data_IF_039618748780
#
_entry.id   IF_039618748780
#
_cell.length_a   1.000
_cell.length_b   1.000
_cell.length_c   1.000
_cell.angle_alpha   90.00
_cell.angle_beta   90.00
_cell.angle_gamma   90.00
#
_symmetry.space_group_name_H-M   'P 1'
#
loop_
_entity.id
_entity.type
_entity.pdbx_description
1 polymer ?
#
# COMPACT_ATOMS: atom_id res chain seq x y z
N UNK A 1 -5.01 -1.72 -14.96
CA UNK A 1 -4.22 -0.48 -15.23
C UNK A 1 -4.89 0.70 -16.02
N UNK A 2 -5.75 0.98 -16.86
CA UNK A 2 -6.56 1.95 -17.46
C UNK A 2 -7.36 2.63 -16.79
N UNK A 3 -7.96 2.01 -15.68
CA UNK A 3 -8.54 3.12 -14.49
C UNK A 3 -7.54 3.26 -13.37
N UNK A 4 -6.30 3.68 -13.64
CA UNK A 4 -5.08 3.39 -12.52
C UNK A 4 -5.44 2.94 -10.79
N UNK A 5 -6.37 1.90 -11.16
CA UNK A 5 -6.43 1.04 -10.08
C UNK A 5 -4.99 0.44 -9.38
N UNK A 6 -3.57 1.17 -8.81
CA UNK A 6 -2.51 0.81 -9.15
C UNK A 6 -1.76 0.55 -8.00
N UNK A 7 -2.71 0.76 -6.49
CA UNK A 7 -1.86 1.12 -5.01
C UNK A 7 -2.12 -0.49 -5.09
N UNK A 8 -0.55 -0.82 -4.46
CA UNK A 8 -0.12 -1.75 -3.80
C UNK A 8 0.81 -2.77 -4.99
N UNK A 9 0.50 -2.36 -6.15
CA UNK A 9 1.37 -2.70 -7.78
C UNK A 9 2.63 -2.61 -7.98
N UNK A 10 3.78 -3.17 -8.11
CA UNK A 10 4.70 -3.10 -8.46
C UNK A 10 5.20 -1.94 -9.25
N UNK A 11 6.07 -0.81 -9.02
CA UNK A 11 6.27 0.65 -9.56
C UNK A 11 5.48 1.26 -10.86
N UNK A 12 3.86 0.90 -10.60
CA UNK A 12 2.92 1.62 -11.10
C UNK A 12 1.77 2.34 -9.96
N UNK A 13 2.24 2.67 -8.86
CA UNK A 13 1.62 3.28 -8.03
C UNK A 13 1.04 4.53 -7.37
N UNK A 14 2.17 4.98 -7.95
CA UNK A 14 1.92 6.68 -7.72
C UNK A 14 1.23 6.97 -8.49
N UNK A 15 0.84 8.59 -7.50
CA UNK A 15 0.10 9.25 -7.95
C UNK A 15 -0.18 9.78 -9.20
N UNK A 16 0.91 10.05 -9.60
CA UNK A 16 1.29 10.60 -11.12
C UNK A 16 1.21 9.29 -12.05
N UNK A 17 1.93 8.70 -11.72
CA UNK A 17 1.61 7.38 -12.83
C UNK A 17 0.65 6.88 -13.19
N UNK A 18 -0.62 7.12 -12.19
CA UNK A 18 -2.01 6.21 -12.18
C UNK A 18 -2.66 7.55 -12.76
N UNK A 19 -2.52 8.85 -12.78
CA UNK A 19 -3.07 9.58 -13.72
C UNK A 19 -2.08 9.38 -15.07
N UNK A 20 -0.93 8.93 -15.69
CA UNK A 20 -0.53 8.99 -16.93
C UNK A 20 -1.35 7.27 -17.46
N UNK A 21 -1.72 6.42 -16.79
CA UNK A 21 -2.08 5.37 -17.09
C UNK A 21 -3.54 5.35 -17.51
N UNK A 22 -4.40 6.27 -16.71
CA UNK A 22 -6.05 6.73 -17.46
C UNK A 22 -5.99 7.39 -18.64
N UNK A 23 -4.92 8.34 -18.85
CA UNK A 23 -4.72 8.70 -19.95
C UNK A 23 -4.44 8.17 -21.22
N UNK A 24 -3.38 7.33 -21.03
CA UNK A 24 -2.71 5.90 -21.86
C UNK A 24 -3.96 5.05 -22.08
N UNK A 25 -4.53 4.40 -21.26
CA UNK A 25 -5.17 3.42 -21.82
C UNK A 25 -4.62 2.16 -22.47
N UNK A 26 -3.25 1.44 -21.19
CA UNK A 26 -2.42 0.91 -22.03
C UNK A 26 -3.52 -0.47 -22.82
N UNK A 27 -2.56 -1.18 -23.48
CA UNK A 27 -3.52 -1.85 -24.58
C UNK A 27 -2.50 -3.18 -24.52
N UNK A 28 -1.02 -3.33 -24.75
CA UNK A 28 -0.47 -3.63 -25.07
C UNK A 28 0.68 -3.72 -23.80
N UNK A 29 1.67 -4.86 -23.74
CA UNK A 29 2.53 -4.98 -22.73
C UNK A 29 3.66 -4.43 -23.03
N UNK A 30 3.65 -3.70 -24.25
CA UNK A 30 4.87 -2.52 -24.41
C UNK A 30 4.10 -1.28 -24.12
N UNK A 31 3.13 -1.04 -24.39
CA UNK A 31 2.96 0.52 -23.60
C UNK A 31 3.22 0.49 -21.71
N UNK A 32 3.48 -0.55 -21.54
CA UNK A 32 3.93 -0.98 -19.99
C UNK A 32 5.15 -0.74 -20.13
N UNK A 33 5.75 -1.40 -20.71
CA UNK A 33 7.53 -1.60 -21.34
C UNK A 33 8.10 0.42 -21.20
N UNK A 34 7.49 0.92 -22.21
CA UNK A 34 7.65 2.40 -22.28
C UNK A 34 7.21 3.02 -21.71
N UNK A 35 5.69 2.92 -20.83
CA UNK A 35 5.68 4.11 -19.79
C UNK A 35 6.75 3.85 -18.21
N UNK A 36 7.34 2.64 -18.07
CA UNK A 36 8.50 2.62 -17.33
C UNK A 36 9.71 3.50 -17.42
N UNK A 37 10.02 2.90 -18.64
CA UNK A 37 11.38 3.60 -19.11
C UNK A 37 10.98 5.30 -19.13
N UNK A 38 9.35 5.67 -19.39
CA UNK A 38 9.77 7.49 -19.81
C UNK A 38 8.96 8.02 -18.42
N UNK A 39 8.70 7.35 -17.38
CA UNK A 39 8.41 7.76 -16.20
C UNK A 39 9.46 8.33 -15.02
N UNK A 40 9.99 9.26 -15.46
CA UNK A 40 11.20 9.35 -14.75
C UNK A 40 11.63 11.21 -15.36
N UNK A 41 12.35 11.90 -14.30
CA UNK A 41 12.35 13.18 -14.60
C UNK A 41 13.25 13.02 -16.32
N UNK A 42 13.18 14.28 -16.74
CA UNK A 42 13.49 14.15 -18.21
C UNK A 42 12.93 13.50 -19.52
N UNK A 43 12.29 12.03 -19.81
CA UNK A 43 11.44 11.49 -20.33
C UNK A 43 10.42 11.78 -20.00
N UNK A 44 9.55 12.04 -19.23
CA UNK A 44 8.15 12.51 -18.73
C UNK A 44 8.01 13.31 -19.84
N UNK A 45 8.57 14.59 -20.53
CA UNK A 45 8.20 15.30 -21.40
C UNK A 45 7.32 14.93 -22.21
N UNK A 46 8.01 13.41 -22.71
CA UNK A 46 7.22 13.03 -23.88
C UNK A 46 6.36 12.05 -23.89
N UNK A 47 5.80 11.93 -22.52
CA UNK A 47 4.53 10.93 -21.90
C UNK A 47 3.54 11.74 -23.05
N UNK A 48 2.94 12.96 -23.07
CA UNK A 48 1.84 13.71 -23.65
C UNK A 48 2.14 13.07 -25.13
N UNK A 49 3.02 13.59 -25.70
CA UNK A 49 3.51 13.12 -27.19
C UNK A 49 2.96 11.76 -27.47
N UNK A 50 3.59 10.71 -26.77
CA UNK A 50 3.25 9.21 -26.60
C UNK A 50 2.02 8.75 -26.48
N UNK A 51 1.26 9.07 -25.64
CA UNK A 51 -0.28 9.21 -25.38
C UNK A 51 -0.92 9.60 -26.47
N UNK A 52 -0.56 10.83 -27.29
CA UNK A 52 -1.88 11.37 -28.06
C UNK A 52 -1.28 10.46 -29.62
N UNK A 53 0.11 10.47 -29.80
CA UNK A 53 0.30 9.38 -31.22
C UNK A 53 -0.32 7.96 -30.98
N UNK A 54 -0.63 6.96 -29.56
CA UNK A 54 -0.67 5.91 -29.25
C UNK A 54 -2.65 5.62 -29.71
N UNK A 55 -3.03 7.37 -29.51
CA UNK A 55 -4.75 7.49 -29.59
C UNK A 55 -4.74 8.12 -30.58
N UNK A 56 -4.20 8.34 -32.00
CA UNK A 56 -4.23 8.81 -33.13
C UNK A 56 -4.30 10.36 -32.76
N UNK A 57 -4.59 11.36 -32.18
CA UNK A 57 -4.56 12.82 -31.59
C UNK A 57 -3.13 13.14 -32.58
N UNK A 58 -2.33 13.04 -32.55
CA UNK A 58 -1.16 13.15 -33.51
C UNK A 58 -0.78 12.17 -34.42
N UNK A 59 -0.15 12.37 -35.83
CA UNK A 59 0.18 11.56 -36.48
C UNK A 59 1.63 10.77 -36.15
N UNK A 60 1.39 9.71 -36.18
CA UNK A 60 2.74 8.67 -35.90
C UNK A 60 3.98 9.23 -37.24
N UNK A 61 5.14 10.02 -37.04
CA UNK A 61 6.05 9.94 -38.21
C UNK A 61 7.39 9.15 -38.35
N UNK A 62 7.98 9.18 -39.13
CA UNK A 62 9.24 8.46 -39.11
C UNK A 62 10.18 9.35 -39.37
N UNK A 63 11.36 9.76 -39.45
CA UNK A 63 12.33 11.07 -40.27
C UNK A 63 12.56 9.29 -41.49
N UNK A 64 12.80 8.70 -41.33
CA UNK A 64 13.42 7.91 -42.85
C UNK A 64 12.28 6.34 -42.61
N UNK A 65 11.13 5.78 -43.51
CA UNK A 65 10.04 5.26 -43.66
C UNK A 65 10.21 3.87 -42.94
N UNK A 66 11.82 2.94 -43.26
CA UNK A 66 12.69 2.00 -42.92
C UNK A 66 12.46 2.20 -41.03
N UNK A 67 12.49 3.24 -40.22
CA UNK A 67 12.57 3.49 -39.11
C UNK A 67 11.40 2.30 -38.38
N UNK A 68 10.38 2.31 -38.90
CA UNK A 68 9.07 1.70 -38.02
C UNK A 68 9.45 0.98 -38.13
N UNK A 69 10.20 -0.04 -38.26
CA UNK A 69 10.50 -1.49 -37.72
C UNK A 69 10.71 -1.80 -36.34
N UNK A 70 11.46 -0.69 -35.80
CA UNK A 70 11.91 -0.53 -34.87
C UNK A 70 11.42 0.35 -33.67
N UNK A 71 10.43 1.63 -34.78
CA UNK A 71 10.13 2.11 -33.68
C UNK A 71 8.40 2.34 -33.71
N UNK A 72 7.80 1.31 -34.20
CA UNK A 72 6.31 1.15 -33.98
C UNK A 72 5.95 0.81 -32.55
N UNK A 73 6.45 -0.03 -31.81
CA UNK A 73 5.84 -0.50 -31.43
C UNK A 73 5.63 0.76 -29.40
N UNK A 74 6.76 2.17 -29.81
CA UNK A 74 6.67 3.25 -29.18
C UNK A 74 5.79 4.60 -30.61
N UNK A 75 5.51 4.16 -30.88
CA UNK A 75 4.50 5.03 -31.89
C UNK A 75 5.53 6.93 -32.20
N UNK A 76 6.90 6.20 -32.73
CA UNK A 76 7.70 6.52 -33.65
C UNK A 76 8.64 7.50 -32.33
N UNK A 77 9.00 7.50 -31.50
CA UNK A 77 9.40 7.78 -30.30
C UNK A 77 10.85 6.98 -29.82
N UNK A 78 11.82 7.49 -29.54
CA UNK A 78 12.70 7.10 -29.59
C UNK A 78 12.61 6.36 -28.04
N UNK A 79 12.90 5.76 -27.25
CA UNK A 79 12.90 5.61 -25.91
C UNK A 79 14.05 4.48 -25.48
N UNK A 80 14.69 3.69 -26.02
CA UNK A 80 15.22 2.70 -25.66
C UNK A 80 16.77 2.71 -26.14
N UNK A 81 17.62 2.83 -25.64
CA UNK A 81 19.03 2.26 -25.88
C UNK A 81 19.48 1.68 -27.55
N UNK A 82 18.44 -0.02 -27.06
CA UNK A 82 18.41 -0.86 -28.20
C UNK A 82 17.71 -0.08 -29.67
N UNK A 83 16.81 0.50 -29.52
CA UNK A 83 16.59 1.34 -30.82
C UNK A 83 17.46 1.94 -31.14
N UNK A 84 18.16 3.04 -30.98
CA UNK A 84 19.54 3.43 -31.15
C UNK A 84 20.44 2.21 -32.11
N UNK A 85 20.90 1.86 -31.24
CA UNK A 85 21.69 0.34 -31.98
C UNK A 85 21.21 -0.79 -32.91
N UNK A 86 19.93 -0.42 -32.99
CA UNK A 86 19.26 -0.79 -34.01
C UNK A 86 19.24 -0.28 -35.62
N UNK A 87 18.30 0.63 -35.22
CA UNK A 87 18.58 1.78 -36.36
C UNK A 87 19.64 2.18 -36.83
N UNK A 88 20.94 2.28 -36.10
CA UNK A 88 22.64 2.73 -36.61
C UNK A 88 22.99 1.30 -37.37
N UNK A 89 22.72 0.37 -37.07
CA UNK A 89 23.20 -0.73 -37.99
C UNK A 89 22.02 -0.50 -39.50
N UNK A 90 20.40 -0.59 -39.47
CA UNK A 90 19.65 -0.58 -40.19
C UNK A 90 19.91 0.56 -41.21
N UNK A 91 20.51 1.96 -40.48
CA UNK A 91 20.10 2.90 -41.38
C UNK A 91 21.97 3.02 -42.18
N UNK A 92 22.74 2.80 -41.37
CA UNK A 92 24.54 3.24 -41.92
C UNK A 92 25.20 1.85 -41.76
N UNK A 93 24.62 1.11 -41.81
CA UNK A 93 25.50 -0.62 -41.66
C UNK A 93 26.20 -0.93 -40.38
N UNK A 94 26.09 -0.46 -39.02
CA UNK A 94 27.14 -0.25 -38.26
C UNK A 94 27.50 -1.89 -37.75
N UNK A 95 28.30 -2.51 -37.21
CA UNK A 95 28.41 -3.64 -36.88
C UNK A 95 27.71 -3.73 -35.76
N UNK A 96 27.72 -5.24 -35.14
CA UNK A 96 27.35 -4.89 -33.82
C UNK A 96 28.44 -4.11 -32.75
N UNK A 97 29.54 -4.49 -32.92
CA UNK A 97 30.56 -3.55 -31.85
C UNK A 97 30.58 -2.40 -31.73
N UNK A 98 30.42 -1.69 -33.04
CA UNK A 98 29.67 -0.27 -33.35
C UNK A 98 28.91 0.38 -33.00
N UNK A 99 27.57 -0.67 -32.72
CA UNK A 99 26.21 0.39 -32.42
C UNK A 99 26.51 -0.15 -30.60
N UNK A 100 26.94 -0.92 -30.34
CA UNK A 100 27.55 -1.27 -28.96
C UNK A 100 28.32 -0.32 -28.27
N UNK A 101 29.02 0.12 -28.53
CA UNK A 101 30.48 1.22 -28.81
C UNK A 101 28.97 2.21 -28.30
N UNK A 102 28.40 2.33 -29.54
CA UNK A 102 27.81 3.94 -30.40
C UNK A 102 26.88 3.98 -28.43
N UNK A 103 26.18 2.91 -28.09
CA UNK A 103 25.26 2.62 -26.99
C UNK A 103 25.90 3.33 -25.20
N UNK A 104 27.09 2.76 -25.59
CA UNK A 104 28.21 2.92 -24.42
C UNK A 104 28.70 4.62 -24.51
N UNK A 105 28.29 5.09 -25.47
CA UNK A 105 29.21 6.30 -25.76
C UNK A 105 27.68 7.06 -25.42
N UNK A 106 26.43 6.93 -25.26
CA UNK A 106 25.31 7.39 -24.93
C UNK A 106 25.34 7.16 -23.87
N UNK A 107 25.53 6.43 -23.03
CA UNK A 107 25.33 6.00 -21.58
C UNK A 107 25.93 6.76 -20.50
N UNK A 108 27.19 6.88 -21.52
CA UNK A 108 27.96 7.62 -20.62
C UNK A 108 28.27 9.12 -20.92
N UNK A 109 27.36 9.73 -21.70
CA UNK A 109 27.85 10.77 -22.26
C UNK A 109 29.04 11.49 -22.53
N UNK A 110 29.85 10.28 -23.41
CA UNK A 110 31.45 10.75 -23.99
C UNK A 110 31.09 11.18 -25.43
N UNK A 111 31.31 12.60 -25.48
CA UNK A 111 30.54 13.51 -26.49
C UNK A 111 32.09 12.80 -27.23
N UNK A 112 33.35 13.28 -26.99
CA UNK A 112 34.42 12.92 -28.38
C UNK A 112 33.87 11.65 -28.97
N UNK A 113 33.73 10.55 -28.36
CA UNK A 113 33.64 9.19 -28.98
C UNK A 113 32.32 9.42 -29.80
N UNK A 114 31.19 9.90 -29.11
CA UNK A 114 29.68 10.40 -30.49
C UNK A 114 30.24 11.21 -31.73
N UNK A 115 31.32 12.30 -31.59
CA UNK A 115 31.58 13.57 -32.42
C UNK A 115 32.41 12.11 -33.50
N UNK A 116 32.93 11.17 -33.23
CA UNK A 116 33.95 10.60 -33.70
C UNK A 116 32.84 9.69 -34.76
N UNK A 117 32.12 8.80 -34.28
CA UNK A 117 30.99 8.28 -34.53
C UNK A 117 29.97 8.72 -35.81
N UNK A 118 29.89 10.04 -35.40
CA UNK A 118 29.12 10.82 -36.11
C UNK A 118 29.10 10.70 -38.22
N UNK A 119 30.25 10.97 -38.45
CA UNK A 119 30.51 10.94 -39.62
C UNK A 119 30.39 9.98 -40.01
N UNK A 120 30.77 8.74 -39.65
CA UNK A 120 30.61 7.35 -40.36
C UNK A 120 28.93 6.97 -40.45
N UNK A 121 28.20 7.26 -39.63
CA UNK A 121 26.69 7.05 -39.30
C UNK A 121 26.30 7.89 -40.44
N UNK A 122 26.61 9.30 -40.36
CA UNK A 122 26.27 9.92 -41.87
C UNK A 122 26.52 9.39 -43.40
N UNK A 123 28.01 8.96 -43.61
CA UNK A 123 28.43 8.56 -44.49
C UNK A 123 27.98 6.62 -44.93
N UNK A 124 27.57 6.24 -44.02
CA UNK A 124 26.96 4.81 -44.29
C UNK A 124 25.43 4.92 -44.77
N UNK A 125 24.54 5.91 -43.77
CA UNK A 125 23.28 6.24 -44.36
C UNK A 125 23.61 6.73 -45.71
N UNK A 126 24.11 8.01 -46.30
CA UNK A 126 24.25 7.94 -47.51
C UNK A 126 24.50 6.82 -48.55
N UNK A 127 25.26 6.38 -48.63
CA UNK A 127 25.46 5.02 -49.18
C UNK A 127 24.55 4.04 -49.16
N UNK A 128 23.44 3.71 -48.43
CA UNK A 128 21.88 3.50 -48.39
C UNK A 128 21.25 4.00 -48.58
N UNK A 129 21.28 5.31 -49.88
CA UNK A 129 19.73 6.48 -50.53
C UNK A 129 19.65 7.05 -49.86
N UNK A 130 19.92 7.04 -48.13
CA UNK A 130 19.17 8.55 -47.34
C UNK A 130 19.83 9.88 -47.21
N UNK A 131 18.65 10.66 -47.38
CA UNK A 131 19.64 12.13 -47.28
C UNK A 131 20.49 12.50 -46.21
N UNK A 132 21.90 13.28 -46.44
CA UNK A 132 22.36 13.25 -45.41
C UNK A 132 21.77 14.75 -44.31
N UNK A 133 20.89 15.34 -44.49
CA UNK A 133 20.53 16.41 -43.53
C UNK A 133 19.24 15.81 -42.83
N UNK A 134 18.19 14.51 -43.30
CA UNK A 134 17.79 13.78 -42.21
C UNK A 134 18.62 12.87 -41.42
N UNK A 135 19.31 12.54 -41.70
CA UNK A 135 20.75 12.19 -41.02
C UNK A 135 21.24 12.18 -39.95
N UNK A 136 21.59 14.03 -39.74
CA UNK A 136 21.87 14.84 -38.98
C UNK A 136 20.75 15.37 -38.40
N UNK A 137 20.01 15.48 -38.68
CA UNK A 137 18.41 15.48 -37.37
C UNK A 137 18.74 14.43 -36.58
N UNK A 138 18.38 13.06 -37.46
CA UNK A 138 18.38 11.99 -36.07
C UNK A 138 19.28 11.80 -35.42
N UNK A 139 20.70 12.08 -35.91
CA UNK A 139 21.93 11.92 -34.84
C UNK A 139 21.84 13.45 -34.03
N UNK A 140 21.63 14.40 -34.00
CA UNK A 140 21.17 15.08 -33.12
C UNK A 140 19.93 15.19 -32.38
N UNK A 141 19.17 14.87 -32.79
CA UNK A 141 17.83 14.07 -31.40
C UNK A 141 18.41 12.69 -30.75
N UNK A 142 19.42 12.10 -31.14
CA UNK A 142 20.04 11.00 -30.51
C UNK A 142 21.06 11.86 -29.79
N UNK A 143 21.44 12.13 -29.72
CA UNK A 143 22.40 13.54 -28.67
C UNK A 143 21.63 13.40 -27.61
N UNK A 144 20.61 14.71 -28.13
CA UNK A 144 19.36 14.91 -27.13
C UNK A 144 18.82 13.99 -26.15
N UNK A 145 18.72 12.55 -26.55
CA UNK A 145 18.19 11.12 -26.27
C UNK A 145 19.20 10.71 -25.08
N UNK A 146 20.54 10.90 -25.75
CA UNK A 146 21.50 9.75 -25.09
C UNK A 146 21.46 10.37 -23.56
N UNK A 147 20.83 11.82 -23.14
CA UNK A 147 20.64 12.20 -21.61
C UNK A 147 19.70 11.39 -20.64
N UNK A 148 19.08 10.44 -21.32
CA UNK A 148 17.67 9.97 -21.20
C UNK A 148 17.04 8.56 -21.44
N UNK A 149 17.73 7.79 -22.05
CA UNK A 149 17.84 6.52 -22.83
C UNK A 149 17.75 5.38 -22.03
N UNK A 150 17.33 4.43 -22.46
CA UNK A 150 16.51 3.51 -20.97
C UNK A 150 16.94 2.35 -21.60
N UNK A 151 17.36 1.37 -20.80
CA UNK A 151 17.58 -0.16 -21.32
C UNK A 151 16.17 -1.18 -21.57
N UNK A 152 15.65 -1.38 -22.60
CA UNK A 152 14.61 -1.86 -22.99
C UNK A 152 14.50 -3.26 -21.81
N UNK A 153 15.59 -3.81 -21.66
CA UNK A 153 15.54 -5.09 -21.13
C UNK A 153 15.21 -4.93 -19.61
N UNK A 154 15.67 -3.74 -18.88
CA UNK A 154 15.48 -3.55 -17.18
C UNK A 154 13.95 -3.27 -17.40
N UNK A 155 13.73 -2.62 -18.31
CA UNK A 155 12.07 -1.96 -18.30
C UNK A 155 11.11 -3.31 -18.63
N UNK A 156 11.51 -3.87 -19.50
CA UNK A 156 10.79 -5.34 -19.60
C UNK A 156 10.90 -6.36 -18.30
N UNK A 157 11.57 -6.32 -17.80
CA UNK A 157 12.27 -7.32 -16.11
C UNK A 157 11.15 -6.63 -15.25
N UNK A 158 11.07 -5.14 -15.03
CA UNK A 158 10.45 -4.54 -13.94
C UNK A 158 8.34 -4.79 -14.55
N UNK A 159 8.28 -4.29 -15.94
CA UNK A 159 7.08 -4.17 -16.38
C UNK A 159 6.14 -6.26 -16.15
N UNK A 160 6.91 -6.53 -16.46
CA UNK A 160 6.56 -7.90 -16.34
C UNK A 160 6.48 -8.55 -14.71
N UNK A 161 7.05 -8.10 -13.94
CA UNK A 161 6.69 -8.03 -12.22
C UNK A 161 5.68 -7.19 -11.76
N UNK A 162 5.61 -6.42 -12.80
CA UNK A 162 4.37 -4.79 -12.32
C UNK A 162 3.31 -6.23 -13.10
N UNK A 163 3.32 -6.09 -14.07
CA UNK A 163 1.78 -7.03 -14.52
C UNK A 163 1.29 -8.19 -13.97
N UNK A 164 2.87 -8.95 -12.85
CA UNK A 164 2.11 -10.13 -12.51
C UNK A 164 1.43 -10.08 -11.54
N UNK A 165 2.14 -8.70 -10.60
CA UNK A 165 1.42 -7.85 -9.66
C UNK A 165 -0.13 -7.83 -9.42
N UNK A 166 -0.35 -6.85 -10.64
CA UNK A 166 -1.63 -6.32 -11.23
C UNK A 166 -2.06 -7.47 -11.43
N UNK A 167 -2.22 -8.37 -12.04
CA UNK A 167 -2.92 -9.38 -12.53
C UNK A 167 -3.59 -10.18 -11.48
N UNK A 168 -2.42 -10.62 -10.26
CA UNK A 168 -2.96 -11.22 -9.22
C UNK A 168 -3.95 -10.10 -8.17
N UNK A 169 -3.81 -8.82 -8.35
CA UNK A 169 -5.07 -8.00 -7.30
C UNK A 169 -5.99 -8.05 -8.44
N UNK A 170 -6.17 -8.23 -9.67
CA UNK A 170 -7.27 -8.16 -10.34
C UNK A 170 -7.73 -9.32 -10.46
N UNK A 171 -7.44 -10.71 -10.07
CA UNK A 171 -7.95 -12.26 -9.98
C UNK A 171 -8.40 -12.23 -9.12
N UNK A 172 -7.24 -11.77 -8.06
CA UNK A 172 -7.25 -12.37 -6.18
C UNK A 172 -7.28 -11.77 -5.59
N UNK A 173 -8.10 -10.52 -5.44
CA UNK A 173 -7.75 -9.02 -4.92
C UNK A 173 -7.65 -9.41 -3.29
N UNK A 174 -8.32 -10.18 -2.72
CA UNK A 174 -8.40 -10.20 -1.16
C UNK A 174 -6.67 -10.92 -0.36
N UNK A 175 -6.62 -11.85 -1.49
CA UNK A 175 -5.35 -12.57 -0.82
C UNK A 175 -4.14 -11.56 -1.32
N UNK A 176 -3.92 -11.02 -2.35
CA UNK A 176 -3.10 -9.89 -2.45
C UNK A 176 -3.00 -8.94 -1.82
N UNK A 177 -4.05 -8.33 -1.62
CA UNK A 177 -4.10 -7.02 -0.63
C UNK A 177 -3.56 -7.77 0.68
N UNK A 178 -4.17 -8.95 1.28
CA UNK A 178 -4.04 -9.36 2.79
C UNK A 178 -2.11 -9.75 2.35
N UNK A 179 -1.61 -10.47 1.44
CA UNK A 179 -0.11 -10.27 1.28
C UNK A 179 0.65 -9.26 1.57
N UNK A 180 0.11 -8.53 0.49
CA UNK A 180 0.74 -7.25 0.49
C UNK A 180 1.14 -6.31 1.92
N UNK A 181 -0.17 -6.09 2.57
CA UNK A 181 -0.42 -5.78 3.75
C UNK A 181 0.30 -6.57 5.02
N UNK A 182 0.77 -7.81 4.69
CA UNK A 182 1.39 -8.76 5.40
C UNK A 182 2.90 -8.47 5.45
N UNK A 183 3.67 -7.48 4.45
CA UNK A 183 4.89 -7.23 4.49
C UNK A 183 5.38 -5.74 4.74
N UNK A 184 4.15 -5.05 5.32
CA UNK A 184 4.16 -3.84 6.04
C UNK A 184 3.60 -3.99 7.17
N UNK A 185 3.61 -4.96 8.05
CA UNK A 185 3.71 -4.95 9.43
C UNK A 185 3.53 -3.77 10.54
N UNK A 186 4.71 -3.42 10.58
CA UNK A 186 5.40 -2.47 10.88
C UNK A 186 5.58 -0.56 11.26
N UNK A 187 5.02 -0.98 9.39
CA UNK A 187 4.38 0.44 8.84
C UNK A 187 3.16 0.40 8.72
N UNK A 188 2.70 1.48 9.98
CA UNK A 188 0.99 1.75 10.09
C UNK A 188 0.34 2.31 9.31
N UNK A 189 1.28 3.71 8.46
CA UNK A 189 0.68 3.89 7.51
C UNK A 189 0.39 3.46 5.36
N UNK A 190 1.66 2.92 5.58
CA UNK A 190 1.77 1.16 4.31
C UNK A 190 0.18 1.05 4.40
N UNK A 191 0.24 0.21 5.55
CA UNK A 191 -1.21 -0.47 6.03
C UNK A 191 -2.79 0.16 5.83
N UNK A 192 -2.53 1.17 6.19
CA UNK A 192 -3.82 2.71 6.03
C UNK A 192 -4.22 2.40 4.87
N UNK A 193 -2.95 2.94 3.88
CA UNK A 193 -3.25 3.14 2.51
C UNK A 193 -3.82 2.16 1.97
N UNK A 194 -2.99 1.00 1.93
CA UNK A 194 -3.55 -0.21 1.42
C UNK A 194 -5.17 -1.16 1.75
N UNK A 195 -4.82 -0.53 3.50
CA UNK A 195 -7.29 -0.69 3.65
C UNK A 195 -8.24 0.37 2.94
N UNK A 196 -7.42 1.67 2.65
CA UNK A 196 -8.83 2.34 2.20
C UNK A 196 -9.03 1.72 0.83
N UNK A 197 -7.55 1.38 -0.03
CA UNK A 197 -7.81 0.82 -1.18
C UNK A 197 -8.61 -0.66 -1.12
N UNK A 198 -8.63 -1.40 -0.10
CA UNK A 198 -9.44 -2.36 0.09
C UNK A 198 -10.81 -2.22 0.28
N UNK A 199 -11.25 -1.02 0.79
CA UNK A 199 -12.23 -0.27 0.82
C UNK A 199 -13.05 -0.02 -1.00
N UNK A 200 -11.95 0.93 -1.02
CA UNK A 200 -12.30 1.62 -3.02
C UNK A 200 -12.59 0.41 -3.70
N UNK A 201 -12.38 -1.25 -3.37
CA UNK A 201 -12.29 -2.62 -4.16
C UNK A 201 -13.75 -3.32 -3.52
N UNK A 202 -14.26 -2.68 -2.10
CA UNK A 202 -15.28 -3.32 -1.83
C UNK A 202 -15.01 -4.56 -1.24
N UNK A 203 -13.63 -4.89 -0.56
CA UNK A 203 -13.03 -5.94 0.38
C UNK A 203 -13.25 -4.58 1.43
N UNK A 204 -14.24 -6.07 2.57
CA UNK A 204 -14.04 -5.79 3.95
C UNK A 204 -12.90 -6.43 4.79
N UNK A 205 -11.99 -5.20 5.35
CA UNK A 205 -11.36 -5.77 6.38
C UNK A 205 -11.76 -5.87 7.79
N UNK A 206 -11.74 -6.97 8.11
CA UNK A 206 -12.42 -7.41 9.85
C UNK A 206 -11.32 -6.38 10.96
N UNK A 207 -11.69 -6.75 11.76
CA UNK A 207 -10.85 -6.40 13.35
C UNK A 207 -9.91 -7.76 13.58
N UNK A 208 -8.61 -7.16 14.81
CA UNK A 208 -8.08 -8.25 15.18
C UNK A 208 -9.03 -9.07 15.69
N UNK A 209 -8.72 -10.78 15.71
CA UNK A 209 -9.75 -11.48 16.64
C UNK A 209 -8.76 -12.59 16.65
N UNK A 210 -8.70 -13.08 18.23
CA UNK A 210 -7.79 -13.99 19.00
C UNK A 210 -8.21 -15.70 18.38
N UNK A 211 -9.60 -15.59 17.48
CA UNK A 211 -9.93 -16.89 17.42
C UNK A 211 -9.91 -17.03 15.82
N UNK A 212 -9.77 -16.06 15.48
CA UNK A 212 -9.49 -15.96 13.73
C UNK A 212 -8.33 -15.56 13.12
N UNK A 213 -7.77 -14.44 13.56
CA UNK A 213 -6.46 -13.78 12.91
C UNK A 213 -5.23 -14.42 13.40
N UNK A 214 -4.45 -14.70 12.59
CA UNK A 214 -3.06 -15.12 12.41
C UNK A 214 -2.47 -13.82 12.68
N UNK A 215 -0.78 -14.32 12.69
CA UNK A 215 0.31 -13.16 12.74
C UNK A 215 0.15 -12.17 11.48
N UNK A 216 0.26 -12.63 10.29
CA UNK A 216 0.32 -11.78 9.17
C UNK A 216 -2.02 -11.30 8.96
N UNK A 217 -1.89 -10.77 8.01
CA UNK A 217 -3.08 -10.48 7.09
C UNK A 217 -3.68 -11.69 6.84
N UNK A 218 -4.78 -12.43 6.94
CA UNK A 218 -5.58 -13.52 6.14
C UNK A 218 -6.86 -13.26 5.49
N UNK A 219 -7.36 -13.80 4.46
CA UNK A 219 -8.74 -13.92 3.91
C UNK A 219 -9.47 -14.88 4.50
N UNK A 220 -10.52 -14.57 5.10
CA UNK A 220 -11.30 -15.37 5.21
C UNK A 220 -12.31 -16.06 4.85
N UNK A 221 -13.11 -16.97 5.13
CA UNK A 221 -13.97 -17.86 4.49
C UNK A 221 -15.04 -17.13 3.50
N UNK A 222 -15.30 -16.06 4.28
CA UNK A 222 -16.21 -15.25 3.23
C UNK A 222 -15.62 -14.13 2.62
N UNK A 223 -14.76 -13.71 2.26
CA UNK A 223 -13.41 -13.77 1.34
C UNK A 223 -12.69 -12.28 1.91
N UNK A 224 -13.36 -11.76 3.37
CA UNK A 224 -12.68 -10.78 3.85
C UNK A 224 -11.29 -10.93 4.39
N UNK A 225 -10.95 -9.71 4.49
CA UNK A 225 -9.24 -9.56 5.36
C UNK A 225 -9.79 -9.71 6.49
N UNK A 226 -8.72 -10.39 7.36
CA UNK A 226 -8.69 -10.38 8.38
C UNK A 226 -7.72 -10.03 8.96
N UNK A 227 -7.39 -8.86 9.89
CA UNK A 227 -6.15 -8.08 10.53
C UNK A 227 -5.36 -9.25 11.56
N UNK A 228 -4.02 -9.01 10.78
CA UNK A 228 -3.27 -9.66 11.65
C UNK A 228 -2.86 -9.43 12.97
N UNK A 229 -2.66 -10.14 14.09
CA UNK A 229 -2.24 -9.69 15.59
C UNK A 229 -0.63 -9.54 15.43
N UNK A 230 0.44 -9.42 14.62
CA UNK A 230 1.52 -9.30 14.54
C UNK A 230 1.38 -7.83 14.08
N UNK A 231 0.38 -6.94 13.45
CA UNK A 231 0.40 -5.43 13.02
C UNK A 231 0.05 -4.39 14.33
N UNK A 232 -0.72 -5.23 15.12
CA UNK A 232 -1.52 -4.54 16.37
C UNK A 232 -0.15 -4.12 17.08
N UNK A 233 -0.06 -3.07 17.66
CA UNK A 233 1.02 -2.25 18.42
C UNK A 233 1.09 -2.93 19.54
N UNK A 234 2.22 -3.28 20.01
CA UNK A 234 2.49 -3.77 21.42
C UNK A 234 2.27 -5.09 22.11
N UNK A 235 1.92 -6.30 20.43
CA UNK A 235 1.52 -7.53 20.57
C UNK A 235 2.46 -8.09 19.91
N UNK A 236 3.78 -8.77 20.90
CA UNK A 236 4.81 -9.50 20.09
C UNK A 236 4.71 -10.98 19.29
N UNK A 237 5.19 -10.95 18.26
CA UNK A 237 5.29 -11.67 17.22
C UNK A 237 5.73 -13.33 18.46
N UNK A 238 6.01 -13.46 19.79
CA UNK A 238 5.80 -14.90 20.79
C UNK A 238 4.67 -15.05 21.33
N UNK A 239 3.88 -13.80 21.33
CA UNK A 239 2.12 -13.93 21.93
C UNK A 239 1.51 -14.33 20.71
N UNK A 240 1.38 -13.89 19.71
CA UNK A 240 0.95 -14.48 18.58
C UNK A 240 1.01 -15.87 18.10
N UNK A 241 2.07 -16.31 18.00
CA UNK A 241 2.36 -17.72 18.00
C UNK A 241 1.60 -18.49 19.16
N UNK A 242 2.06 -17.71 20.08
CA UNK A 242 1.59 -19.25 21.25
C UNK A 242 -0.12 -19.08 21.33
N UNK A 243 -1.17 -17.72 20.95
CA UNK A 243 -1.99 -17.88 20.86
C UNK A 243 -2.49 -18.81 20.01
N UNK A 244 -1.77 -19.01 18.33
CA UNK A 244 -2.31 -19.49 16.86
C UNK A 244 -2.31 -21.48 17.35
N UNK A 245 -0.64 -21.29 18.18
CA UNK A 245 -0.44 -22.66 18.16
C UNK A 245 -1.35 -23.02 19.16
N UNK A 246 -1.90 -22.84 20.17
CA UNK A 246 -2.95 -23.14 21.31
C UNK A 246 -3.89 -23.18 20.76
N UNK A 247 -4.48 -22.70 19.53
CA UNK A 247 -5.70 -22.69 19.16
C UNK A 247 -5.66 -24.16 18.25
N UNK A 248 -5.16 -23.77 17.14
CA UNK A 248 -4.48 -24.39 16.03
C UNK A 248 -4.48 -25.85 16.64
N UNK A 249 -4.06 -26.35 18.24
CA UNK A 249 -4.07 -27.59 18.77
C UNK A 249 -4.94 -28.11 19.56
N UNK A 250 -5.94 -27.05 19.68
CA UNK A 250 -6.94 -27.46 20.95
C UNK A 250 -8.02 -27.04 21.22
N UNK A 251 -8.24 -26.52 19.24
CA UNK A 251 -9.74 -25.80 18.73
C UNK A 251 -9.62 -24.01 19.69
N UNK A 252 -11.06 -23.40 18.77
CA UNK A 252 -11.35 -21.92 19.15
C UNK A 252 -11.29 -21.83 20.49
N UNK A 253 -11.05 -20.65 21.28
CA UNK A 253 -11.34 -19.93 22.84
C UNK A 253 -12.41 -20.07 22.74
N UNK A 254 -13.44 -20.66 23.90
CA UNK A 254 -15.10 -20.42 24.61
C UNK A 254 -15.05 -18.84 24.91
N UNK A 255 -14.17 -18.49 25.49
CA UNK A 255 -14.12 -17.47 26.04
C UNK A 255 -13.05 -16.87 27.06
N UNK A 256 -12.69 -14.96 27.61
CA UNK A 256 -11.73 -15.09 27.74
C UNK A 256 -11.21 -15.72 29.06
N UNK A 257 -12.15 -16.85 29.89
CA UNK A 257 -11.30 -17.58 31.48
C UNK A 257 -10.85 -18.62 30.35
N UNK A 258 -11.25 -19.29 29.58
CA UNK A 258 -10.56 -20.36 28.83
C UNK A 258 -9.21 -20.31 27.92
N UNK A 259 -9.21 -18.55 27.43
CA UNK A 259 -8.17 -18.17 26.54
C UNK A 259 -6.90 -18.31 27.86
N UNK A 260 -7.05 -17.63 28.94
CA UNK A 260 -6.14 -17.19 30.13
C UNK A 260 -5.88 -18.74 30.39
N UNK A 261 -6.61 -19.78 30.88
CA UNK A 261 -6.04 -20.95 30.77
C UNK A 261 -5.49 -21.86 30.19
N UNK A 262 -5.25 -21.26 29.01
CA UNK A 262 -4.60 -22.50 27.76
C UNK A 262 -3.64 -21.66 27.28
N UNK A 263 -3.48 -20.28 26.87
CA UNK A 263 -2.63 -19.61 26.50
C UNK A 263 -1.20 -19.19 27.58
N UNK A 264 0.07 -19.79 26.81
CA UNK A 264 0.88 -19.42 27.40
C UNK A 264 1.15 -18.04 28.09
N UNK A 265 0.86 -17.33 29.34
CA UNK A 265 0.86 -16.35 30.02
C UNK A 265 2.09 -15.52 30.02
N UNK A 266 3.22 -16.49 29.94
CA UNK A 266 4.39 -15.76 30.20
C UNK A 266 4.73 -14.95 28.52
N UNK A 267 4.54 -15.61 27.49
CA UNK A 267 4.02 -15.25 26.04
C UNK A 267 3.55 -13.95 25.76
N UNK A 268 2.60 -14.23 26.16
CA UNK A 268 1.04 -13.26 26.28
C UNK A 268 1.17 -12.76 27.68
N UNK A 269 2.00 -11.79 27.56
CA UNK A 269 1.90 -10.85 29.14
C UNK A 269 1.06 -9.99 29.01
N UNK A 270 0.91 -9.48 30.59
CA UNK A 270 -0.39 -8.16 30.75
C UNK A 270 -0.31 -7.22 29.41
N UNK A 271 0.87 -6.82 28.82
CA UNK A 271 0.94 -5.53 28.26
C UNK A 271 0.20 -6.28 26.79
N UNK A 272 0.55 -7.36 26.55
CA UNK A 272 -0.22 -7.81 25.20
C UNK A 272 -1.42 -8.17 24.95
N UNK A 273 -2.26 -8.74 26.21
CA UNK A 273 -3.51 -8.92 26.61
C UNK A 273 -3.94 -7.40 26.74
N UNK A 274 -3.78 -6.38 27.46
CA UNK A 274 -3.82 -5.00 27.39
C UNK A 274 -4.42 -4.20 25.79
N UNK A 275 -3.13 -4.47 24.93
CA UNK A 275 -2.93 -3.82 23.20
C UNK A 275 -4.48 -5.38 22.55
N UNK A 276 -4.56 -6.38 23.03
CA UNK A 276 -5.47 -7.28 22.46
C UNK A 276 -7.33 -7.08 22.87
N UNK A 277 -7.08 -6.02 24.16
CA UNK A 277 -8.56 -6.13 24.75
C UNK A 277 -8.25 -4.49 23.56
N UNK A 278 -7.67 -3.86 23.66
CA UNK A 278 -7.63 -2.19 23.31
C UNK A 278 -8.08 -2.56 21.76
N UNK A 279 -7.69 -3.32 20.99
CA UNK A 279 -7.63 -3.29 19.48
C UNK A 279 -9.10 -3.99 19.29
N UNK A 280 -9.66 -4.57 20.25
CA UNK A 280 -10.62 -5.54 19.92
C UNK A 280 -10.62 -6.69 19.60
N UNK A 281 -9.17 -7.86 19.99
CA UNK A 281 -8.81 -8.88 19.74
C UNK A 281 -9.62 -10.18 20.59
N UNK A 282 -10.30 -9.66 21.83
CA UNK A 282 -11.38 -10.46 22.38
C UNK A 282 -12.75 -10.22 21.86
N UNK A 283 -12.99 -9.31 21.22
CA UNK A 283 -14.81 -8.65 21.14
C UNK A 283 -15.71 -10.06 20.54
N UNK A 284 -14.68 -11.17 19.65
CA UNK A 284 -15.72 -12.20 19.93
C UNK A 284 -16.08 -13.01 21.41
N UNK A 285 -15.71 -12.71 22.13
CA UNK A 285 -16.20 -13.33 23.66
C UNK A 285 -17.41 -12.51 24.07
N UNK A 286 -18.69 -13.10 24.43
CA UNK A 286 -19.48 -12.08 24.76
C UNK A 286 -19.81 -12.03 26.02
N UNK A 287 -19.14 -12.23 26.76
CA UNK A 287 -19.24 -11.99 28.00
C UNK A 287 -18.51 -10.64 28.70
N UNK A 288 -17.93 -10.29 27.94
CA UNK A 288 -17.21 -9.04 28.45
C UNK A 288 -16.89 -8.13 27.52
N UNK A 289 -17.20 -7.05 27.83
CA UNK A 289 -16.57 -5.18 26.99
C UNK A 289 -15.33 -5.29 27.07
N UNK A 290 -14.82 -4.36 26.21
CA UNK A 290 -13.26 -3.68 26.48
C UNK A 290 -13.27 -3.41 27.73
N UNK A 291 -13.97 -2.22 27.81
CA UNK A 291 -13.89 -1.63 29.17
C UNK A 291 -13.65 -1.91 30.42
N UNK A 292 -14.76 -3.32 30.59
CA UNK A 292 -14.04 -4.46 32.13
C UNK A 292 -12.79 -4.89 31.78
N UNK A 293 -12.47 -4.85 31.08
CA UNK A 293 -10.92 -5.22 31.06
C UNK A 293 -10.25 -4.35 31.94
N UNK A 294 -10.47 -3.20 32.04
CA UNK A 294 -9.77 -2.06 32.99
C UNK A 294 -10.51 -1.64 33.72
N UNK A 295 -11.62 -2.34 34.02
CA UNK A 295 -12.32 -1.80 35.61
C UNK A 295 -11.36 -2.29 36.53
N UNK A 296 -11.72 -0.97 38.17
CA UNK A 296 -10.81 -1.07 38.95
C UNK A 296 -11.85 -1.85 40.40
N UNK A 297 -11.14 -2.71 41.18
CA UNK A 297 -12.25 -3.50 42.00
C UNK A 297 -11.96 -2.40 42.97
N UNK A 298 -12.82 -2.47 44.26
CA UNK A 298 -12.92 -1.99 45.37
C UNK A 298 -11.37 -2.10 46.42
N UNK A 299 -10.22 -2.82 45.82
CA UNK A 299 -9.06 -2.89 46.55
C UNK A 299 -8.16 -1.89 45.71
N UNK A 300 -8.50 -1.32 44.50
CA UNK A 300 -7.46 -1.04 43.82
C UNK A 300 -6.62 -1.52 42.26
N UNK A 301 -7.46 -2.98 42.20
CA UNK A 301 -6.54 -3.88 41.26
C UNK A 301 -7.49 -3.99 40.04
N UNK A 302 -6.95 -3.76 38.94
CA UNK A 302 -7.23 -3.85 37.56
C UNK A 302 -7.90 -5.20 37.20
N UNK A 303 -8.95 -5.22 37.39
CA UNK A 303 -9.96 -6.64 36.30
C UNK A 303 -9.05 -7.54 35.38
N UNK A 304 -8.02 -6.89 34.67
CA UNK A 304 -7.32 -7.57 33.25
C UNK A 304 -5.82 -8.37 34.52
N UNK A 305 -5.62 -8.11 35.72
CA UNK A 305 -4.44 -8.69 36.24
C UNK A 305 -4.88 -9.54 37.18
N UNK A 306 -6.31 -9.82 37.73
CA UNK A 306 -7.02 -10.57 38.61
C UNK A 306 -7.37 -11.61 37.73
N UNK A 307 -7.69 -11.41 36.62
CA UNK A 307 -7.68 -12.05 35.27
C UNK A 307 -6.46 -13.00 34.80
N UNK A 308 -5.49 -12.60 34.72
CA UNK A 308 -4.36 -13.15 34.21
C UNK A 308 -3.38 -14.13 35.51
N UNK A 309 -3.36 -13.54 36.91
CA UNK A 309 -3.46 -14.20 38.47
C UNK A 309 -4.18 -15.67 38.12
N UNK A 310 -5.35 -15.42 37.84
CA UNK A 310 -6.21 -16.92 37.64
C UNK A 310 -5.87 -17.85 36.58
N UNK A 311 -5.50 -17.36 35.73
CA UNK A 311 -4.93 -18.14 34.47
C UNK A 311 -3.38 -18.95 35.09
N UNK A 312 -2.48 -18.18 35.71
CA UNK A 312 -1.15 -18.58 36.08
C UNK A 312 -1.64 -19.79 37.03
N UNK A 313 -2.64 -19.53 38.10
CA UNK A 313 -2.53 -20.15 39.31
C UNK A 313 -3.95 -21.72 38.73
N UNK A 314 -4.25 -21.54 37.89
CA UNK A 314 -5.37 -22.63 37.18
C UNK A 314 -4.00 -23.57 36.06
N UNK A 315 -3.29 -22.79 35.32
CA UNK A 315 -2.01 -23.30 34.57
C UNK A 315 -1.04 -24.22 35.91
N UNK A 316 -0.77 -23.47 36.93
CA UNK A 316 0.31 -24.28 38.07
C UNK A 316 -0.45 -25.35 38.61
N UNK A 317 -1.59 -25.11 39.00
CA UNK A 317 -2.30 -26.05 39.83
C UNK A 317 -3.13 -27.69 39.01
N UNK A 318 -2.80 -27.01 37.22
CA UNK A 318 -3.16 -28.56 36.04
C UNK A 318 -1.69 -28.91 36.29
N UNK A 319 -0.94 -28.52 35.94
CA UNK A 319 0.51 -28.80 36.19
C UNK A 319 0.94 -29.43 37.32
N UNK A 320 0.75 -29.25 38.63
CA UNK A 320 1.26 -30.19 39.90
C UNK A 320 -0.06 -31.23 39.81
N UNK A 321 -1.17 -31.33 39.30
CA UNK A 321 -2.24 -32.02 39.41
C UNK A 321 -1.72 -33.60 38.38
N UNK A 322 -1.16 -33.18 36.99
CA UNK A 322 -0.38 -34.34 36.04
C UNK A 322 1.09 -34.85 36.52
N UNK A 323 1.62 -33.59 37.36
CA UNK A 323 3.24 -34.04 38.27
C UNK A 323 2.70 -35.51 39.57
N UNK A 324 1.57 -35.33 40.07
CA UNK A 324 1.25 -36.21 41.18
C UNK A 324 1.21 -37.79 40.71
N UNK A 325 2.23 -38.30 41.65
CA UNK A 325 1.94 -39.78 41.77
C UNK A 325 1.32 -40.63 42.00
N UNK A 326 0.04 -40.32 42.76
CA UNK A 326 -0.98 -40.71 43.13
C UNK A 326 -2.48 -40.02 42.35
N UNK A 327 -2.15 -40.38 41.45
CA UNK A 327 -3.53 -39.90 40.31
C UNK A 327 -4.95 -39.58 41.06
N UNK A 328 -5.21 -38.86 42.07
CA UNK A 328 -6.50 -38.52 42.79
C UNK A 328 -6.40 -37.08 43.32
N UNK A 329 -5.46 -36.34 43.30
CA UNK A 329 -5.32 -34.66 43.56
C UNK A 329 -6.40 -34.71 42.75
N UNK A 330 -7.76 -34.06 43.76
CA UNK A 330 -8.83 -33.30 43.53
C UNK A 330 -8.36 -32.09 42.66
N UNK A 331 -9.29 -32.03 41.62
CA UNK A 331 -8.58 -30.59 40.96
C UNK A 331 -9.97 -29.53 41.17
N UNK A 332 -8.48 -28.66 41.96
CA UNK A 332 -9.03 -27.53 43.15
C UNK A 332 -9.76 -26.60 42.03
N UNK A 333 -11.45 -26.59 42.42
CA UNK A 333 -12.32 -25.87 41.54
C UNK A 333 -11.95 -24.51 42.00
N UNK A 334 -10.86 -23.89 40.93
CA UNK A 334 -11.02 -22.40 40.97
C UNK A 334 -11.89 -21.40 40.69
N UNK A 335 -12.73 -21.16 41.72
CA UNK A 335 -13.57 -20.07 41.38
C UNK A 335 -13.20 -18.99 39.77
N UNK A 336 -13.74 -19.11 39.09
CA UNK A 336 -13.52 -17.66 37.95
C UNK A 336 -13.71 -16.25 38.96
N UNK A 337 -13.04 -15.54 38.16
CA UNK A 337 -13.15 -14.04 39.31
C UNK A 337 -14.24 -13.66 38.48
N UNK A 338 -15.00 -12.74 39.50
CA UNK A 338 -16.35 -12.51 38.98
C UNK A 338 -16.16 -11.05 37.82
N UNK A 339 -16.68 -10.91 37.01
CA UNK A 339 -17.33 -9.90 35.58
C UNK A 339 -17.62 -8.71 36.67
N UNK A 340 -16.82 -7.20 36.45
CA UNK A 340 -16.67 -6.23 37.21
C UNK A 340 -18.68 -5.80 35.97
N UNK A 341 -19.24 -5.43 37.00
CA UNK A 341 -20.61 -5.06 36.94
C UNK A 341 -20.76 -3.69 37.10
N UNK A 342 -21.76 -2.78 36.10
CA UNK A 342 -21.81 -1.28 36.16
C UNK A 342 -20.91 -1.06 35.80
N UNK A 343 -19.70 -1.12 35.36
CA UNK A 343 -18.73 -0.26 34.26
C UNK A 343 -19.08 0.38 33.48
N UNK A 344 -19.24 1.73 33.28
CA UNK A 344 -19.07 2.96 32.28
C UNK A 344 -18.73 2.50 31.09
N UNK A 345 -19.63 2.37 29.81
CA UNK A 345 -19.08 2.20 28.68
C UNK A 345 -18.69 3.60 28.04
N UNK A 346 -17.30 3.20 27.77
CA UNK A 346 -16.84 4.09 26.94
C UNK A 346 -17.38 4.87 25.62
N UNK A 347 -17.30 5.88 25.32
CA UNK A 347 -17.97 6.77 24.66
C UNK A 347 -17.54 6.37 23.33
N UNK A 348 -18.35 6.59 21.99
CA UNK A 348 -17.87 5.67 20.65
C UNK A 348 -16.57 6.45 20.51
N UNK A 349 -16.17 7.30 20.14
CA UNK A 349 -14.95 8.68 20.26
C UNK A 349 -13.62 8.04 20.90
N UNK A 350 -13.92 7.69 22.18
CA UNK A 350 -12.71 7.14 23.06
C UNK A 350 -12.74 5.84 22.58
N UNK A 351 -13.55 4.92 22.45
CA UNK A 351 -13.29 3.14 21.96
C UNK A 351 -12.22 3.05 20.76
N UNK A 352 -12.88 4.02 20.16
CA UNK A 352 -12.23 4.16 18.34
C UNK A 352 -11.05 4.81 18.12
N UNK A 353 -10.58 6.21 19.39
CA UNK A 353 -9.50 6.60 19.19
C UNK A 353 -8.41 5.23 20.15
N UNK A 354 -8.92 4.90 21.18
CA UNK A 354 -7.80 3.52 22.07
C UNK A 354 -7.88 2.31 20.71
N UNK A 355 -8.62 1.89 19.87
CA UNK A 355 -8.61 1.21 19.48
C UNK A 355 -7.34 1.73 17.71
N UNK A 356 -8.00 2.87 17.16
CA UNK A 356 -6.46 3.49 16.53
C UNK A 356 -5.30 3.45 16.76
N UNK A 357 -4.80 4.18 18.20
CA UNK A 357 -3.58 4.22 18.54
C UNK A 357 -3.02 2.68 18.58
N UNK A 358 -3.81 1.86 18.08
CA UNK A 358 -2.90 0.14 18.15
C UNK A 358 -3.22 -0.68 16.95
N UNK A 359 -3.98 -0.07 16.20
CA UNK A 359 -4.38 -0.80 15.03
C UNK A 359 -3.83 0.16 13.77
N UNK A 360 -3.39 1.70 13.92
CA UNK A 360 -3.16 2.78 13.08
C UNK A 360 -4.37 3.78 12.42
N UNK A 361 -5.83 3.04 12.08
CA UNK A 361 -6.73 3.26 11.89
C UNK A 361 -7.71 2.82 12.51
N UNK A 362 -9.59 3.60 12.39
CA UNK A 362 -10.87 3.47 12.73
C UNK A 362 -10.78 2.38 11.86
N UNK A 363 -10.87 1.49 12.98
CA UNK A 363 -11.64 -0.32 11.86
C UNK A 363 -12.74 -0.73 11.78
N UNK A 364 -13.25 -0.81 13.44
CA UNK A 364 -15.00 -0.75 13.72
C UNK A 364 -15.82 0.28 13.32
N UNK A 365 -15.48 1.41 13.39
CA UNK A 365 -16.52 2.40 12.94
C UNK A 365 -15.27 3.46 12.60
N UNK A 366 -16.07 4.63 11.82
CA UNK A 366 -15.71 6.14 11.76
C UNK A 366 -16.08 7.13 12.77
N UNK A 367 -15.78 8.09 13.65
CA UNK A 367 -15.94 8.80 13.71
C UNK A 367 -17.03 9.63 13.18
N UNK A 368 -16.78 9.99 12.19
CA UNK A 368 -17.35 10.98 11.50
C UNK A 368 -19.18 10.10 10.73
N UNK A 369 -19.12 9.01 11.19
CA UNK A 369 -20.74 8.22 10.63
C UNK A 369 -21.94 8.43 11.45
N UNK A 370 -21.59 9.07 12.72
CA UNK A 370 -22.74 9.58 13.61
C UNK A 370 -23.15 10.96 12.50
N UNK A 371 -22.41 11.68 11.77
CA UNK A 371 -22.32 13.05 11.33
C UNK A 371 -22.76 12.72 9.91
N UNK A 372 -22.97 11.55 9.29
CA UNK A 372 -23.23 11.45 7.79
C UNK A 372 -24.19 11.91 7.42
N UNK A 373 -25.52 11.90 8.05
CA UNK A 373 -26.27 13.42 7.70
C UNK A 373 -25.78 14.97 7.52
N UNK A 374 -25.13 15.18 8.47
CA UNK A 374 -24.53 16.46 8.46
C UNK A 374 -23.50 16.69 7.33
N UNK A 375 -22.69 15.70 6.97
CA UNK A 375 -21.96 15.61 5.81
C UNK A 375 -22.41 15.42 5.03
N UNK A 376 -23.23 14.63 4.45
CA UNK A 376 -24.04 14.49 2.87
C UNK A 376 -25.11 15.88 2.76
N UNK A 377 -25.58 16.70 3.69
CA UNK A 377 -26.77 17.51 4.03
C UNK A 377 -26.35 19.04 3.63
N UNK A 378 -24.97 18.86 4.92
CA UNK A 378 -24.94 20.30 5.08
C UNK A 378 -23.04 20.95 4.42
N UNK A 379 -23.00 19.80 4.59
CA UNK A 379 -21.15 20.34 3.88
C UNK A 379 -21.46 20.03 2.01
N UNK A 380 -20.82 20.81 1.57
CA UNK A 380 -21.09 21.40 -0.05
C UNK A 380 -19.53 20.87 -0.73
N UNK A 381 -18.92 20.41 0.05
CA UNK A 381 -17.17 19.96 -0.82
C UNK A 381 -16.64 18.89 0.07
N UNK A 382 -16.17 17.95 -0.90
CA UNK A 382 -15.89 16.77 -0.32
C UNK A 382 -14.14 16.73 -0.35
N UNK A 383 -13.23 16.29 0.68
CA UNK A 383 -11.72 16.37 0.38
C UNK A 383 -11.25 15.96 -0.99
N UNK A 384 -11.81 14.87 -1.62
CA UNK A 384 -11.62 14.89 -3.27
C UNK A 384 -11.34 15.82 -4.05
N UNK A 385 -12.64 17.11 -4.05
CA UNK A 385 -12.71 17.89 -4.57
C UNK A 385 -11.84 19.49 -4.57
N UNK A 386 -10.83 19.00 -3.44
CA UNK A 386 -9.98 20.00 -3.47
C UNK A 386 -8.93 19.86 -4.43
N UNK A 387 -8.90 19.00 -4.77
CA UNK A 387 -7.68 18.66 -5.74
C UNK A 387 -7.61 19.30 -7.19
N UNK A 388 -9.14 19.99 -7.72
CA UNK A 388 -9.95 20.44 -8.81
C UNK A 388 -9.99 22.01 -8.02
N UNK A 389 -8.71 23.11 -8.06
CA UNK A 389 -8.66 24.17 -7.51
C UNK A 389 -9.25 25.21 -8.51
N UNK A 390 -10.02 24.80 -9.90
CA UNK A 390 -10.39 25.55 -10.58
C UNK A 390 -12.10 25.75 -10.49
N UNK A 391 -12.45 24.56 -9.84
CA UNK A 391 -14.37 24.22 -9.89
C UNK A 391 -14.27 24.99 -8.42
N UNK A 392 -13.37 25.48 -7.74
CA UNK A 392 -14.18 25.55 -6.57
C UNK A 392 -13.49 27.00 -6.61
N UNK A 393 -13.27 27.73 -7.51
CA UNK A 393 -12.91 29.02 -7.39
C UNK A 393 -13.95 30.16 -7.15
N UNK A 394 -13.75 30.79 -6.48
CA UNK A 394 -15.08 31.68 -6.06
C UNK A 394 -16.07 31.26 -5.33
N UNK A 395 -15.94 29.75 -4.99
CA UNK A 395 -17.58 29.27 -4.11
C UNK A 395 -16.82 29.14 -2.84
N UNK A 396 -18.04 29.36 -1.54
CA UNK A 396 -18.07 29.13 -0.08
C UNK A 396 -17.82 27.72 -0.49
N UNK A 397 -16.83 26.98 0.71
CA UNK A 397 -16.43 25.84 1.08
C UNK A 397 -17.05 26.00 2.25
N UNK A 398 -18.25 24.66 2.42
CA UNK A 398 -18.22 23.84 3.79
C UNK A 398 -17.52 22.40 3.60
N UNK A 399 -17.32 22.20 4.98
CA UNK A 399 -16.47 20.77 4.86
C UNK A 399 -16.36 20.12 6.11
N UNK A 400 -16.80 18.77 6.40
CA UNK A 400 -16.73 18.20 7.82
C UNK A 400 -15.51 17.73 8.05
N UNK A 401 -14.77 17.33 8.80
CA UNK A 401 -13.78 16.82 9.12
C UNK A 401 -12.94 17.05 11.40
N UNK A 402 -12.19 15.57 11.26
CA UNK A 402 -11.80 15.15 12.60
C UNK A 402 -10.72 16.30 13.18
N UNK A 403 -10.95 17.31 13.83
CA UNK A 403 -9.09 17.48 13.80
C UNK A 403 -8.20 16.67 14.57
N UNK A 404 -7.54 16.51 13.63
CA UNK A 404 -6.13 15.55 14.05
C UNK A 404 -5.05 16.08 14.61
N UNK A 405 -4.46 17.21 15.02
CA UNK A 405 -3.42 17.89 15.15
C UNK A 405 -3.88 19.23 15.06
N UNK A 406 -3.19 20.07 16.21
CA UNK A 406 -3.37 21.83 16.19
C UNK A 406 -1.84 21.88 16.57
N UNK A 407 -1.31 22.18 15.65
CA UNK A 407 -0.05 23.25 16.12
C UNK A 407 -0.17 25.05 16.09
N UNK A 408 0.26 25.72 16.83
CA UNK A 408 0.86 26.83 17.20
C UNK A 408 1.65 27.37 17.12
N UNK A 409 2.09 28.72 16.18
CA UNK A 409 3.08 28.99 15.85
C UNK A 409 3.08 30.29 16.16
N UNK A 410 4.23 31.33 15.77
CA UNK A 410 4.21 32.77 15.20
C UNK A 410 4.43 32.80 13.95
N UNK A 411 3.45 34.00 13.35
CA UNK A 411 3.89 34.42 11.83
C UNK A 411 4.99 34.96 11.63
N UNK A 412 5.75 35.32 10.37
CA UNK A 412 6.88 35.88 10.23
C UNK A 412 6.62 37.46 10.27
N UNK A 413 5.47 37.97 10.54
CA UNK A 413 4.88 39.33 11.00
C UNK A 413 4.33 39.16 12.41
N UNK A 414 4.83 38.44 13.17
CA UNK A 414 4.70 38.31 14.31
C UNK A 414 3.36 38.03 15.16
N UNK A 415 2.51 37.99 14.51
CA UNK A 415 0.73 37.32 15.02
C UNK A 415 1.12 36.17 15.17
N UNK A 416 0.30 35.36 15.99
CA UNK A 416 -0.22 34.24 16.66
C UNK A 416 -0.40 33.32 15.41
N UNK A 417 -0.38 32.14 14.88
CA UNK A 417 -1.77 31.10 14.31
C UNK A 417 -1.29 29.96 14.64
N UNK A 418 -2.25 29.64 14.51
CA UNK A 418 -2.58 27.93 14.36
C UNK A 418 -2.79 27.10 13.16
N UNK A 419 -1.87 26.08 13.08
CA UNK A 419 -2.26 25.37 12.19
C UNK A 419 -2.70 24.10 12.04
N UNK A 420 -4.31 24.20 11.53
CA UNK A 420 -5.05 22.69 12.05
C UNK A 420 -5.08 21.69 10.71
N UNK A 421 -4.82 20.43 11.20
CA UNK A 421 -5.03 19.28 10.43
C UNK A 421 -6.31 18.49 10.47
N UNK A 422 -7.03 18.89 9.54
CA UNK A 422 -8.27 18.05 9.20
C UNK A 422 -8.21 16.70 8.74
N UNK A 423 -9.10 15.26 8.90
CA UNK A 423 -8.95 14.32 8.65
C UNK A 423 -11.06 14.39 8.18
N UNK A 424 -10.97 14.29 7.00
CA UNK A 424 -12.41 14.45 6.31
C UNK A 424 -12.68 12.94 6.18
N UNK A 425 -13.92 12.85 6.61
CA UNK A 425 -14.53 10.99 6.52
C UNK A 425 -14.52 10.92 4.25
N UNK A 426 -13.29 10.11 4.03
CA UNK A 426 -13.69 10.17 2.31
C UNK A 426 -14.49 8.97 2.28
N UNK A 427 -16.05 9.31 2.38
CA UNK A 427 -16.88 8.60 1.62
C UNK A 427 -17.09 8.64 0.19
N UNK A 428 -16.08 6.85 -0.03
CA UNK A 428 -16.39 7.06 -1.31
C UNK A 428 -17.79 6.36 -1.95
N UNK A 429 -18.68 7.53 -1.61
CA UNK A 429 -20.07 7.17 -2.54
C UNK A 429 -19.17 6.35 -4.35
N UNK A 430 -19.39 5.62 -4.40
CA UNK A 430 -19.67 4.92 -6.25
C UNK A 430 -20.93 4.95 -6.35
N UNK A 431 -21.32 6.07 -6.43
CA UNK A 431 -22.79 5.98 -7.99
C UNK A 431 -22.34 4.99 -9.08
#
# INVERSE_FOLDING_TARGET
YSDGRTIGTFQFESAGMQKYLRELQPSTFEDLIAMNALYRPGPMDYIPDFIDRKHGRKPIEYDIPVMEKYLKDTYGITVYQEQVMLLSRLLADFTRGESDALRKAMGKKLRDKLDHMKPKFIEGGRKNGHDPKVLEKIWTDWEKFASYAFNKSHATCYSWVAYQTAYLKANYPSEYMAAVMSRSLSNITDITKLMDECKAMGIQTLGPDVNESNLKFTVNHDGNIRFGLGAVKGVGEAAVQSIVEERNANGPFKGIFDFVQRVNLNACNKKNMECLALAGGFDSFPELKREQYFAVNSKGEVFLETLMRYGNRYQEDKRAAINSLFGGANVVDIATPEIPQGVERWGDLERLNKERDLVGIYLSAHPLDEFAIVLDHVCNTRMADLEDKAALAGREITMGGIVTSVRRGVSKNGNPVSYTHLRAHETTLHL
#
